data_IF_274934676994
#
_entry.id   IF_274934676994
#
_cell.length_a   1.000
_cell.length_b   1.000
_cell.length_c   1.000
_cell.angle_alpha   90.00
_cell.angle_beta   90.00
_cell.angle_gamma   90.00
#
_symmetry.space_group_name_H-M   'P 1'
#
loop_
_entity.id
_entity.type
_entity.pdbx_description
1 polymer ?
#
# COMPACT_ATOMS: atom_id res chain seq x y z
N UNK A 1 43.69 -14.37 -6.57
CA UNK A 1 42.11 -14.29 -6.29
C UNK A 1 40.93 -13.79 -6.58
N UNK A 2 40.08 -14.73 -5.98
CA UNK A 2 38.97 -15.27 -6.83
C UNK A 2 37.92 -14.40 -5.89
N UNK A 3 37.17 -13.25 -7.32
CA UNK A 3 36.44 -12.12 -6.69
C UNK A 3 34.94 -13.48 -6.92
N UNK A 4 34.72 -13.59 -4.89
CA UNK A 4 33.19 -14.40 -5.18
C UNK A 4 32.04 -13.28 -5.65
N UNK A 5 31.52 -13.07 -7.47
CA UNK A 5 30.11 -12.56 -7.12
C UNK A 5 28.78 -13.21 -6.20
N UNK A 6 28.83 -12.33 -5.30
CA UNK A 6 27.44 -13.18 -4.71
C UNK A 6 26.24 -13.22 -5.74
N UNK A 7 25.51 -14.19 -5.73
CA UNK A 7 24.49 -14.76 -5.96
C UNK A 7 22.84 -13.26 -5.84
N UNK A 8 22.42 -12.75 -6.65
CA UNK A 8 21.45 -11.62 -6.72
C UNK A 8 20.09 -12.08 -5.81
N UNK A 9 20.28 -13.67 -5.32
CA UNK A 9 19.03 -13.91 -5.24
C UNK A 9 19.09 -14.45 -3.44
N UNK A 10 19.86 -14.07 -2.61
CA UNK A 10 20.00 -14.11 -1.13
C UNK A 10 18.84 -13.72 -0.39
N UNK A 11 17.91 -14.38 0.13
CA UNK A 11 16.95 -14.27 1.03
C UNK A 11 17.27 -13.30 1.43
N UNK A 12 16.71 -12.00 1.52
CA UNK A 12 16.76 -10.26 2.21
C UNK A 12 16.39 -10.65 4.17
N UNK A 13 17.29 -10.87 4.20
CA UNK A 13 17.11 -10.97 6.06
C UNK A 13 16.64 -10.23 6.74
N UNK A 14 16.42 -9.92 7.75
CA UNK A 14 15.48 -9.51 8.90
C UNK A 14 16.27 -7.95 9.51
N UNK A 15 17.63 -8.72 9.42
CA UNK A 15 19.41 -7.56 9.28
C UNK A 15 19.88 -6.61 8.05
N UNK A 16 19.58 -7.08 7.30
CA UNK A 16 19.49 -6.52 5.42
C UNK A 16 18.28 -5.61 5.88
N UNK A 17 17.09 -5.80 5.57
CA UNK A 17 16.10 -4.73 6.37
C UNK A 17 16.59 -3.52 7.06
N UNK A 18 16.55 -4.13 8.16
CA UNK A 18 17.19 -3.59 9.49
C UNK A 18 18.42 -2.46 9.09
N UNK A 19 19.54 -2.50 8.40
CA UNK A 19 21.10 -1.90 8.52
C UNK A 19 20.35 -0.99 6.92
N UNK A 20 19.67 -1.48 5.93
CA UNK A 20 18.86 -0.87 4.79
C UNK A 20 18.34 0.15 5.12
N UNK A 21 17.33 -0.11 6.02
CA UNK A 21 16.24 1.09 7.17
C UNK A 21 17.12 1.89 7.85
N UNK A 22 18.25 1.58 8.42
CA UNK A 22 19.07 3.43 9.19
C UNK A 22 19.67 4.11 7.77
N UNK A 23 19.64 2.94 6.84
CA UNK A 23 21.06 4.05 5.78
C UNK A 23 19.70 5.17 5.06
N UNK A 24 18.23 4.45 4.77
CA UNK A 24 17.09 4.89 4.17
C UNK A 24 16.56 6.06 4.89
N UNK A 25 16.57 5.38 6.57
CA UNK A 25 16.30 6.85 7.18
C UNK A 25 16.99 7.83 7.47
N UNK A 26 18.41 7.61 7.14
CA UNK A 26 19.67 8.62 7.41
C UNK A 26 19.47 9.51 6.08
N UNK A 27 18.92 9.12 4.60
CA UNK A 27 19.28 9.45 3.65
C UNK A 27 17.70 10.20 3.25
N UNK A 28 16.73 9.72 3.44
CA UNK A 28 15.18 9.74 2.88
C UNK A 28 14.67 10.05 4.47
N UNK A 29 13.99 11.67 4.58
CA UNK A 29 13.61 11.89 5.64
C UNK A 29 12.11 11.04 5.65
N UNK A 30 12.46 10.22 6.25
CA UNK A 30 11.29 8.95 6.07
C UNK A 30 10.05 9.88 7.09
N UNK A 31 8.48 10.08 6.98
CA UNK A 31 7.38 10.62 7.64
C UNK A 31 7.29 9.79 8.27
N UNK A 32 6.87 9.90 9.87
CA UNK A 32 6.34 9.08 11.00
C UNK A 32 5.17 9.03 10.39
N UNK A 33 4.19 8.31 10.41
CA UNK A 33 2.38 7.83 10.05
C UNK A 33 2.09 9.24 11.26
N UNK A 34 1.03 9.81 11.23
CA UNK A 34 0.20 10.20 11.58
C UNK A 34 -0.32 10.42 13.27
N UNK A 35 0.53 10.76 14.24
CA UNK A 35 -0.15 10.26 15.83
C UNK A 35 -1.82 9.88 16.13
N UNK A 36 -2.48 10.55 15.11
CA UNK A 36 -3.72 10.53 15.48
C UNK A 36 -4.45 8.97 14.95
N UNK A 37 -3.67 9.35 13.16
CA UNK A 37 -3.86 7.92 12.49
C UNK A 37 -3.26 6.62 13.31
N UNK A 38 -1.84 6.38 14.25
CA UNK A 38 -1.30 5.26 14.20
C UNK A 38 -2.25 4.81 15.59
N UNK A 39 -2.64 5.75 16.52
CA UNK A 39 -3.18 5.32 17.93
C UNK A 39 -4.46 4.73 17.14
N UNK A 40 -5.66 5.14 16.43
CA UNK A 40 -6.82 4.74 15.59
C UNK A 40 -6.55 3.23 15.14
N UNK A 41 -5.17 3.12 14.48
CA UNK A 41 -5.29 1.90 13.98
C UNK A 41 -4.65 0.59 14.85
N UNK A 42 -3.89 0.96 16.11
CA UNK A 42 -3.92 -0.07 17.32
C UNK A 42 -5.02 -0.36 17.89
N UNK A 43 -5.99 1.19 17.78
CA UNK A 43 -7.27 0.65 18.55
C UNK A 43 -7.93 0.12 17.69
N UNK A 44 -8.28 -0.17 16.81
CA UNK A 44 -9.20 -0.60 15.66
C UNK A 44 -8.84 -2.08 15.15
N UNK A 45 -7.16 -2.58 15.84
CA UNK A 45 -7.14 -4.23 15.99
C UNK A 45 -7.50 -4.69 17.14
N UNK A 46 -7.62 -3.93 18.39
CA UNK A 46 -8.14 -4.36 19.64
C UNK A 46 -9.98 -4.66 19.73
N UNK A 47 -10.17 -6.07 19.77
CA UNK A 47 -11.64 -6.94 20.01
C UNK A 47 -12.05 -5.97 20.99
N UNK A 48 -11.69 -5.27 22.25
CA UNK A 48 -12.36 -4.85 22.84
C UNK A 48 -12.87 -3.45 23.04
N UNK A 49 -11.89 -2.72 21.48
CA UNK A 49 -12.29 -1.23 21.62
C UNK A 49 -13.68 -1.38 21.03
N UNK A 50 -14.43 -0.06 21.72
CA UNK A 50 -15.37 0.32 20.91
C UNK A 50 -15.15 1.66 19.81
N UNK A 51 -16.74 1.76 19.21
CA UNK A 51 -16.91 2.57 18.36
C UNK A 51 -16.63 4.13 18.88
N UNK A 52 -16.99 4.58 19.77
CA UNK A 52 -17.14 5.59 20.72
C UNK A 52 -15.91 5.96 21.32
N UNK A 53 -14.39 5.22 21.35
CA UNK A 53 -13.53 5.20 21.77
C UNK A 53 -12.34 5.59 20.47
N UNK A 54 -12.78 4.79 19.21
CA UNK A 54 -11.92 5.13 17.75
C UNK A 54 -12.90 6.55 17.54
N UNK A 55 -14.06 7.03 17.48
CA UNK A 55 -14.63 7.98 17.00
C UNK A 55 -14.08 9.29 18.36
N UNK A 56 -13.26 9.31 19.34
CA UNK A 56 -12.73 10.05 20.03
C UNK A 56 -11.64 10.86 19.20
N UNK A 57 -10.49 9.09 19.14
CA UNK A 57 -9.35 9.10 18.89
C UNK A 57 -9.39 9.55 17.66
N UNK A 58 -10.13 9.75 16.64
CA UNK A 58 -10.51 10.34 15.11
C UNK A 58 -10.47 11.33 14.93
N UNK A 59 -11.68 12.55 16.21
CA UNK A 59 -11.73 13.28 16.43
C UNK A 59 -10.77 14.40 16.91
N UNK A 60 -9.63 13.87 16.80
CA UNK A 60 -8.42 14.72 17.04
C UNK A 60 -7.72 15.21 16.81
N UNK A 61 -7.58 14.69 15.18
CA UNK A 61 -7.62 15.12 13.86
C UNK A 61 -8.67 15.59 12.82
N UNK A 62 -8.88 16.93 12.63
CA UNK A 62 -9.65 17.22 11.85
C UNK A 62 -10.23 16.90 10.47
N UNK A 63 -8.80 16.69 9.71
CA UNK A 63 -8.86 16.33 8.58
C UNK A 63 -8.86 14.80 8.17
N UNK A 64 -8.69 13.94 9.17
CA UNK A 64 -8.53 12.72 9.08
C UNK A 64 -10.24 12.12 9.71
N UNK A 65 -10.63 12.82 10.11
CA UNK A 65 -12.51 12.65 10.77
C UNK A 65 -13.63 12.83 9.37
N UNK A 66 -12.65 14.26 8.62
CA UNK A 66 -13.26 14.65 7.35
C UNK A 66 -13.64 13.70 6.21
N UNK A 67 -12.13 13.08 6.64
CA UNK A 67 -11.81 11.30 4.88
C UNK A 67 -12.66 10.40 5.79
N UNK A 68 -13.27 10.24 6.95
CA UNK A 68 -13.74 9.01 6.87
C UNK A 68 -15.16 9.49 7.06
N UNK A 69 -15.69 10.77 7.07
CA UNK A 69 -16.99 10.78 6.65
C UNK A 69 -17.12 10.77 5.59
N UNK A 70 -16.13 11.31 4.57
CA UNK A 70 -16.31 11.47 2.82
C UNK A 70 -16.53 10.01 2.53
N UNK A 71 -15.37 9.00 2.89
CA UNK A 71 -15.48 7.43 2.37
C UNK A 71 -16.59 7.09 3.01
N UNK A 72 -16.87 7.16 4.06
CA UNK A 72 -17.92 6.38 4.54
C UNK A 72 -19.22 6.40 3.63
N UNK A 73 -19.65 7.71 2.84
CA UNK A 73 -20.49 7.42 1.41
C UNK A 73 -19.58 7.02 0.35
N UNK A 74 -18.71 6.68 0.00
CA UNK A 74 -18.41 6.25 -1.29
C UNK A 74 -18.98 4.46 -1.46
N UNK A 75 -18.83 4.09 -2.71
CA UNK A 75 -19.98 3.40 -3.17
C UNK A 75 -18.92 2.09 -2.43
N UNK A 76 -17.89 1.53 -2.08
CA UNK A 76 -17.49 1.16 -1.80
C UNK A 76 -18.36 0.36 -0.35
N UNK A 77 -18.48 1.42 0.67
CA UNK A 77 -19.72 1.64 1.82
C UNK A 77 -21.12 1.76 1.83
N UNK A 78 -21.88 2.23 0.28
CA UNK A 78 -22.75 2.58 0.37
C UNK A 78 -23.77 1.91 1.08
N UNK A 79 -24.80 2.89 1.81
CA UNK A 79 -25.72 1.99 2.78
C UNK A 79 -26.80 3.22 2.33
N UNK A 80 -28.13 2.67 2.50
CA UNK A 80 -29.43 3.16 2.29
C UNK A 80 -29.66 4.64 2.58
N UNK A 81 -28.80 4.90 3.54
CA UNK A 81 -28.74 6.51 4.29
C UNK A 81 -27.23 6.53 4.47
N UNK A 82 -26.76 7.66 4.22
CA UNK A 82 -26.03 8.05 4.53
C UNK A 82 -25.45 8.39 5.94
N UNK A 83 -24.59 8.08 7.06
CA UNK A 83 -24.16 8.44 8.05
C UNK A 83 -23.77 10.03 8.38
N UNK A 84 -24.60 10.60 9.16
CA UNK A 84 -24.70 11.96 9.72
C UNK A 84 -23.87 12.19 10.96
N UNK A 85 -22.88 11.21 11.44
CA UNK A 85 -22.08 11.14 12.46
C UNK A 85 -20.84 10.64 12.44
N UNK A 86 -19.38 11.14 12.68
CA UNK A 86 -18.28 10.23 12.96
C UNK A 86 -18.47 8.52 13.61
N UNK A 87 -19.36 8.60 14.37
CA UNK A 87 -19.41 7.11 15.20
C UNK A 87 -20.72 6.51 14.16
N UNK A 88 -21.86 7.29 13.35
CA UNK A 88 -22.15 6.28 12.25
C UNK A 88 -21.43 6.06 11.16
N UNK A 89 -20.17 6.71 10.74
CA UNK A 89 -19.71 6.69 9.83
C UNK A 89 -18.52 5.50 9.84
N UNK A 90 -18.41 5.27 11.20
CA UNK A 90 -17.31 4.28 11.82
C UNK A 90 -18.04 2.59 12.05
N UNK A 91 -19.15 3.03 12.36
CA UNK A 91 -20.29 1.92 11.85
C UNK A 91 -20.58 1.33 10.82
N UNK A 92 -20.34 1.98 9.75
CA UNK A 92 -21.09 1.84 8.24
C UNK A 92 -19.61 1.63 7.47
N UNK A 93 -18.25 1.59 7.68
CA UNK A 93 -17.05 1.27 7.08
C UNK A 93 -16.68 -0.15 7.97
N UNK A 94 -17.01 -0.08 9.16
CA UNK A 94 -16.96 -0.94 9.81
C UNK A 94 -15.20 -1.15 10.43
N UNK A 95 -14.50 -1.76 11.77
CA UNK A 95 -13.05 -0.99 12.12
C UNK A 95 -12.00 -1.87 11.14
N UNK A 96 -12.72 -2.85 10.11
CA UNK A 96 -11.33 -3.01 8.50
C UNK A 96 -11.48 -1.98 7.60
N UNK A 97 -12.76 -1.40 7.41
CA UNK A 97 -12.80 -0.12 6.67
C UNK A 97 -12.12 1.23 6.83
N UNK A 98 -12.16 1.15 7.92
CA UNK A 98 -11.74 1.93 9.32
C UNK A 98 -10.05 2.41 8.81
N UNK A 99 -9.37 1.28 8.93
CA UNK A 99 -8.28 0.53 9.17
C UNK A 99 -7.68 0.88 7.43
N UNK A 100 -8.44 0.40 6.61
CA UNK A 100 -8.38 1.49 4.85
C UNK A 100 -8.37 2.60 4.79
N UNK A 101 -8.87 3.57 5.10
CA UNK A 101 -9.49 4.78 5.17
C UNK A 101 -8.50 5.74 5.54
N UNK A 102 -7.47 5.25 7.27
CA UNK A 102 -6.54 5.91 8.13
C UNK A 102 -5.33 4.95 7.37
N UNK A 103 -5.63 4.23 6.57
CA UNK A 103 -3.97 4.33 6.21
C UNK A 103 -3.35 4.88 4.82
N UNK A 104 -4.65 4.95 4.20
CA UNK A 104 -5.05 5.34 2.60
C UNK A 104 -4.76 7.46 3.12
N UNK A 105 -5.13 7.71 4.26
CA UNK A 105 -5.19 8.86 4.24
C UNK A 105 -3.65 9.25 5.00
N UNK A 106 -3.00 8.53 5.67
CA UNK A 106 -1.72 8.24 6.54
C UNK A 106 -0.64 8.32 5.14
N UNK A 107 -0.89 7.52 4.29
CA UNK A 107 -0.21 7.29 3.25
C UNK A 107 0.17 8.50 2.45
N UNK A 108 -1.01 9.01 2.21
CA UNK A 108 -1.06 10.24 1.05
C UNK A 108 -0.75 11.76 1.82
N UNK A 109 -0.90 11.58 3.42
CA UNK A 109 -0.13 12.95 4.12
C UNK A 109 1.25 12.79 3.99
N UNK A 110 1.82 11.58 4.44
CA UNK A 110 3.29 11.19 4.44
C UNK A 110 4.03 11.64 3.62
N UNK A 111 3.35 11.58 2.13
CA UNK A 111 3.79 11.85 0.76
C UNK A 111 3.33 13.09 0.13
N UNK A 112 3.33 14.06 0.94
CA UNK A 112 2.47 15.07 -0.18
C UNK A 112 3.15 15.51 -1.05
N UNK A 113 3.66 14.73 -2.26
CA UNK A 113 4.08 15.61 -3.36
C UNK A 113 3.01 15.65 -4.12
N UNK A 114 2.48 16.52 -4.92
CA UNK A 114 1.52 16.30 -6.01
C UNK A 114 1.94 17.22 -7.35
N UNK A 115 2.96 16.25 -7.97
CA UNK A 115 3.44 16.20 -9.42
C UNK A 115 2.76 14.91 -9.86
N UNK A 116 3.14 15.28 -11.61
CA UNK A 116 2.51 14.09 -12.32
C UNK A 116 2.99 12.89 -12.14
N UNK A 117 3.87 12.49 -11.24
CA UNK A 117 4.26 11.34 -11.20
C UNK A 117 4.20 10.89 -9.81
N UNK A 118 3.89 11.30 -8.51
CA UNK A 118 3.69 11.09 -7.61
C UNK A 118 1.89 10.43 -7.78
N UNK A 119 1.27 11.43 -8.49
CA UNK A 119 -0.39 10.85 -8.78
C UNK A 119 -0.07 9.76 -9.56
N UNK A 120 0.61 9.46 -10.48
CA UNK A 120 0.27 8.02 -11.22
C UNK A 120 0.56 7.03 -9.91
N UNK A 121 1.93 7.23 -9.65
CA UNK A 121 2.03 6.39 -8.63
C UNK A 121 0.78 6.21 -7.33
N UNK A 122 0.44 7.54 -6.81
CA UNK A 122 -1.18 7.02 -5.96
C UNK A 122 -2.07 6.23 -7.07
N UNK A 123 -2.21 6.58 -8.49
CA UNK A 123 -3.44 6.12 -8.75
C UNK A 123 -3.07 4.74 -8.89
N UNK A 124 -1.65 4.49 -9.38
CA UNK A 124 -1.24 2.56 -9.16
C UNK A 124 -1.87 1.94 -8.13
N UNK A 125 -0.90 2.55 -7.09
CA UNK A 125 -1.17 2.36 -5.26
C UNK A 125 -2.55 2.05 -4.85
N UNK A 126 -3.79 2.97 -5.39
CA UNK A 126 -5.09 2.50 -5.21
C UNK A 126 -5.90 1.73 -6.36
N UNK A 127 -5.43 1.75 -7.75
CA UNK A 127 -5.42 0.66 -8.12
C UNK A 127 -5.12 -0.77 -7.81
N UNK A 128 -4.21 -0.54 -7.28
CA UNK A 128 -3.71 -1.90 -6.89
C UNK A 128 -4.52 -2.47 -5.30
N UNK A 129 -4.58 -1.60 -4.81
CA UNK A 129 -5.32 -2.14 -3.47
C UNK A 129 -6.42 -2.80 -3.59
N UNK A 130 -7.53 -1.68 -4.39
CA UNK A 130 -8.51 -2.17 -5.34
C UNK A 130 -9.17 -4.01 -5.63
N UNK A 131 -8.38 -4.12 -6.73
CA UNK A 131 -7.81 -5.41 -7.00
C UNK A 131 -7.35 -6.39 -5.91
N UNK A 132 -6.68 -6.13 -5.04
CA UNK A 132 -6.13 -6.92 -3.63
C UNK A 132 -7.07 -7.17 -3.12
N UNK A 133 -8.17 -6.01 -2.57
CA UNK A 133 -9.41 -6.72 -2.09
C UNK A 133 -10.54 -7.10 -2.85
N UNK A 134 -10.43 -7.04 -4.07
CA UNK A 134 -11.64 -7.99 -4.53
C UNK A 134 -11.00 -9.14 -4.91
N UNK A 135 -9.73 -9.79 -5.10
CA UNK A 135 -8.42 -10.76 -4.99
C UNK A 135 -9.02 -11.37 -3.84
N UNK A 136 -8.91 -10.94 -2.45
CA UNK A 136 -9.15 -11.80 -1.49
C UNK A 136 -10.76 -11.97 -1.09
N UNK A 137 -11.28 -11.46 -1.87
CA UNK A 137 -13.01 -12.02 -1.42
C UNK A 137 -13.23 -13.15 -2.30
N UNK A 138 -12.49 -12.90 -3.59
CA UNK A 138 -12.48 -14.50 -4.27
C UNK A 138 -11.83 -15.80 -3.58
N UNK A 139 -10.92 -15.40 -2.94
CA UNK A 139 -9.55 -16.26 -1.88
C UNK A 139 -9.72 -16.65 -0.87
N UNK A 140 -11.12 -16.49 0.06
CA UNK A 140 -10.96 -16.63 1.13
C UNK A 140 -10.22 -17.78 2.04
N UNK A 141 -9.08 -16.92 3.01
CA UNK A 141 -8.04 -17.81 3.43
C UNK A 141 -6.72 -17.37 3.06
N UNK A 142 -6.07 -17.13 2.12
CA UNK A 142 -5.42 -16.38 1.59
C UNK A 142 -4.67 -15.41 1.72
N UNK A 143 -5.52 -14.17 2.42
CA UNK A 143 -4.93 -13.08 3.43
C UNK A 143 -6.08 -12.93 4.67
N UNK A 144 -5.46 -11.94 5.71
CA UNK A 144 -6.42 -11.84 6.90
C UNK A 144 -7.42 -10.46 5.87
N UNK A 145 -8.26 -10.64 6.81
CA UNK A 145 -9.72 -9.67 5.48
C UNK A 145 -8.70 -7.55 6.51
N UNK A 146 -8.81 -7.33 5.31
CA UNK A 146 -8.20 -6.01 5.25
C UNK A 146 -6.62 -5.70 4.99
N UNK A 147 -5.90 -7.05 5.07
CA UNK A 147 -4.65 -6.54 5.01
C UNK A 147 -4.48 -6.82 3.10
N UNK A 148 -4.46 -7.58 2.84
CA UNK A 148 -4.78 -7.44 1.19
C UNK A 148 -5.23 -6.05 0.91
N UNK A 149 -5.79 -5.09 0.68
CA UNK A 149 -5.86 -3.70 0.21
C UNK A 149 -4.81 -3.25 1.11
N UNK A 150 -4.40 -2.63 2.23
CA UNK A 150 -2.83 -2.48 2.40
C UNK A 150 -2.11 -2.70 2.22
N UNK A 151 -1.72 -3.86 1.76
CA UNK A 151 -0.68 -4.46 1.23
C UNK A 151 -0.65 -3.75 -0.26
N UNK A 152 -1.86 -4.24 -0.96
CA UNK A 152 -1.62 -3.38 -2.10
C UNK A 152 -1.55 -2.06 -2.45
N UNK A 153 -1.92 -1.36 -1.17
CA UNK A 153 -1.43 0.57 -1.08
C UNK A 153 -0.56 0.94 -1.39
N UNK A 154 0.50 -0.45 -0.37
CA UNK A 154 1.49 0.23 -0.24
C UNK A 154 2.67 0.11 -0.51
N UNK A 155 2.72 -1.38 -1.69
CA UNK A 155 3.39 -2.58 -1.86
C UNK A 155 4.92 -1.20 -3.07
N UNK A 156 3.95 -0.47 -3.92
CA UNK A 156 5.02 0.31 -4.19
C UNK A 156 5.30 1.78 -3.68
N UNK A 157 5.52 1.54 -2.24
CA UNK A 157 5.67 3.04 -1.55
C UNK A 157 6.92 3.32 -1.72
N UNK A 158 7.72 2.31 -1.56
CA UNK A 158 8.97 2.54 -2.12
C UNK A 158 10.25 3.63 -3.04
N UNK A 159 8.86 3.37 -4.57
CA UNK A 159 8.57 4.30 -5.80
C UNK A 159 8.57 5.96 -5.15
N UNK A 160 7.76 6.03 -4.15
CA UNK A 160 7.44 7.49 -4.23
C UNK A 160 8.20 8.03 -3.18
N UNK A 161 9.11 6.94 -2.32
CA UNK A 161 10.19 7.51 -1.35
C UNK A 161 11.70 7.90 -2.41
N UNK A 162 11.92 6.84 -3.17
CA UNK A 162 12.79 7.32 -4.02
C UNK A 162 12.63 8.63 -4.65
N UNK A 163 11.10 9.15 -5.36
CA UNK A 163 10.98 10.03 -6.22
C UNK A 163 11.05 11.29 -5.20
N UNK A 164 10.28 11.34 -3.83
CA UNK A 164 10.45 12.45 -3.16
C UNK A 164 12.33 12.61 -2.40
N UNK A 165 12.52 11.42 -3.11
CA UNK A 165 14.40 11.63 -2.39
C UNK A 165 15.15 12.24 -3.09
N UNK A 166 15.04 11.47 -4.56
CA UNK A 166 15.56 12.58 -5.74
C UNK A 166 14.71 12.08 -7.29
N UNK A 167 13.77 13.54 -7.30
CA UNK A 167 12.80 13.23 -8.24
C UNK A 167 13.95 13.40 -9.80
N UNK A 168 14.73 13.79 -10.21
CA UNK A 168 15.62 13.43 -11.36
C UNK A 168 16.37 12.21 -11.41
N UNK A 169 16.94 11.78 -10.32
CA UNK A 169 17.45 10.48 -9.93
C UNK A 169 16.37 9.42 -10.29
N UNK A 170 15.31 9.50 -9.60
CA UNK A 170 14.25 8.56 -10.07
C UNK A 170 13.72 8.63 -11.44
N UNK A 171 13.53 9.85 -12.43
CA UNK A 171 13.30 9.85 -13.30
C UNK A 171 13.89 8.89 -14.24
N UNK A 172 15.73 8.81 -14.17
CA UNK A 172 15.95 8.46 -14.72
C UNK A 172 16.19 6.66 -14.62
N UNK A 173 15.61 6.10 -13.62
CA UNK A 173 15.37 4.46 -13.78
C UNK A 173 14.56 3.92 -14.99
N UNK A 174 13.88 4.86 -15.57
CA UNK A 174 12.81 4.59 -16.73
C UNK A 174 11.91 3.42 -16.84
N UNK A 175 12.26 2.19 -16.77
CA UNK A 175 11.72 1.10 -16.01
C UNK A 175 12.14 0.43 -14.93
N UNK A 176 10.84 0.08 -13.84
CA UNK A 176 11.55 -0.81 -12.41
C UNK A 176 12.55 -1.50 -12.56
N UNK A 177 13.65 -1.11 -12.83
CA UNK A 177 15.31 -2.10 -12.68
C UNK A 177 15.75 -1.95 -11.11
N UNK A 178 15.48 -3.09 -10.49
CA UNK A 178 15.85 -3.34 -8.79
C UNK A 178 17.25 -2.85 -9.37
N UNK A 179 18.23 -3.30 -9.93
CA UNK A 179 19.67 -3.21 -10.05
C UNK A 179 20.11 -1.61 -10.32
N UNK A 180 19.72 -0.60 -10.88
CA UNK A 180 19.44 0.49 -10.81
C UNK A 180 18.80 1.31 -9.79
N UNK A 181 18.07 0.76 -8.96
CA UNK A 181 17.38 1.04 -8.16
C UNK A 181 18.39 1.17 -6.47
N UNK A 182 19.16 -0.14 -6.61
CA UNK A 182 20.30 -0.41 -5.77
C UNK A 182 21.63 0.75 -5.97
N UNK A 183 21.61 0.94 -7.12
CA UNK A 183 22.63 1.69 -7.69
C UNK A 183 21.92 3.02 -7.03
N UNK A 184 21.23 3.76 -7.55
CA UNK A 184 20.79 5.13 -7.22
C UNK A 184 20.39 5.23 -5.89
N UNK A 185 19.88 4.69 -5.29
CA UNK A 185 19.19 4.23 -4.06
C UNK A 185 19.66 3.90 -3.00
N UNK A 186 20.51 2.54 -3.41
CA UNK A 186 21.45 2.02 -2.73
C UNK A 186 20.47 0.34 -1.76
N UNK A 187 18.97 0.81 -2.14
CA UNK A 187 17.89 -0.50 -1.73
C UNK A 187 16.92 -0.24 -2.71
N UNK A 188 16.02 -1.42 -3.12
CA UNK A 188 14.93 -1.73 -3.80
C UNK A 188 13.63 -1.29 -3.46
N UNK A 189 13.16 -0.58 -4.12
CA UNK A 189 11.70 -0.16 -3.42
C UNK A 189 10.36 -1.20 -2.76
N UNK A 190 10.87 -2.03 -3.09
CA UNK A 190 9.76 -2.73 -2.02
C UNK A 190 10.54 -3.08 -0.73
N UNK A 191 12.45 -3.31 -0.41
CA UNK A 191 12.92 -2.94 0.86
C UNK A 191 12.60 -1.37 1.35
N UNK A 192 13.00 -0.62 0.27
CA UNK A 192 12.50 0.99 1.23
C UNK A 192 10.98 0.55 1.52
N UNK A 193 9.85 0.38 1.30
CA UNK A 193 8.40 -0.11 1.22
C UNK A 193 8.00 -0.48 2.56
N UNK A 194 8.93 -1.93 2.43
CA UNK A 194 8.73 -2.88 3.94
C UNK A 194 9.50 -2.19 4.85
N UNK A 195 10.51 -1.21 4.78
CA UNK A 195 10.85 -0.65 6.08
C UNK A 195 10.08 0.42 6.97
N UNK A 196 9.20 1.17 5.58
CA UNK A 196 8.04 1.85 6.27
C UNK A 196 6.75 0.76 6.76
N UNK A 197 6.64 0.07 6.41
CA UNK A 197 5.70 -0.43 6.79
C UNK A 197 6.06 -0.93 8.30
N UNK A 198 7.25 -1.40 8.85
CA UNK A 198 7.94 -2.00 9.73
C UNK A 198 7.87 -0.59 11.12
N UNK A 199 8.05 0.92 10.69
CA UNK A 199 8.11 1.70 11.30
C UNK A 199 6.80 2.12 11.54
N UNK A 200 5.66 2.16 10.63
CA UNK A 200 4.09 2.27 11.09
C UNK A 200 3.62 1.17 11.59
N UNK A 201 4.17 -0.14 12.24
CA UNK A 201 3.99 -0.90 13.04
C UNK A 201 2.62 -1.75 12.22
N UNK A 202 2.98 -2.34 11.05
CA UNK A 202 2.08 -2.72 9.98
C UNK A 202 2.53 -4.51 10.60
N UNK A 203 1.42 -5.52 10.24
CA UNK A 203 1.86 -6.63 10.68
C UNK A 203 2.48 -7.42 9.93
N UNK A 204 3.72 -8.55 9.95
CA UNK A 204 4.56 -9.21 9.50
C UNK A 204 4.38 -10.00 8.07
N UNK A 205 2.97 -9.89 8.34
CA UNK A 205 2.21 -10.78 6.89
C UNK A 205 2.44 -9.13 5.65
N UNK A 206 1.78 -7.97 6.12
CA UNK A 206 1.94 -6.66 5.14
C UNK A 206 3.41 -6.62 4.67
N UNK A 207 4.55 -6.97 5.66
CA UNK A 207 5.72 -6.47 5.17
C UNK A 207 6.07 -7.32 4.60
N UNK A 208 6.01 -8.62 5.13
CA UNK A 208 6.26 -9.63 3.76
C UNK A 208 5.66 -9.57 2.13
N UNK A 209 4.47 -9.46 1.81
CA UNK A 209 3.98 -8.93 1.00
C UNK A 209 4.79 -8.12 0.32
N UNK A 210 4.88 -6.60 0.91
CA UNK A 210 5.38 -5.89 0.49
C UNK A 210 7.21 -5.92 -0.23
N UNK A 211 7.30 -6.81 0.61
CA UNK A 211 8.97 -7.32 0.29
C UNK A 211 9.10 -8.56 -0.67
N UNK A 212 8.18 -9.20 -1.02
CA UNK A 212 7.63 -10.32 -2.08
C UNK A 212 6.63 -10.24 -3.07
N UNK A 213 5.88 -8.55 -3.84
CA UNK A 213 5.32 -8.87 -4.60
C UNK A 213 5.60 -9.22 -6.14
N UNK A 214 7.07 -8.89 -5.92
CA UNK A 214 7.52 -9.16 -7.45
C UNK A 214 8.20 -10.63 -7.77
N UNK A 215 7.84 -11.41 -6.91
CA UNK A 215 7.96 -12.97 -6.60
C UNK A 215 9.27 -13.28 -5.64
N UNK A 216 10.19 -14.37 -5.76
CA UNK A 216 11.02 -14.75 -4.83
C UNK A 216 11.04 -16.33 -4.82
N UNK A 217 12.12 -16.74 -4.16
CA UNK A 217 12.09 -18.27 -3.45
C UNK A 217 10.45 -18.87 -2.95
N UNK A 218 9.94 -17.99 -2.34
CA UNK A 218 8.93 -18.76 -1.35
C UNK A 218 7.85 -17.59 -1.25
N UNK A 219 7.21 -16.74 -2.37
CA UNK A 219 6.23 -15.64 -1.76
C UNK A 219 5.43 -16.13 -1.12
N UNK A 220 4.68 -15.63 0.08
CA UNK A 220 3.41 -15.69 0.92
C UNK A 220 2.08 -15.50 -0.09
N UNK A 221 0.96 -16.06 0.77
CA UNK A 221 0.11 -16.45 -0.17
C UNK A 221 -0.04 -14.66 -0.67
N UNK A 222 -0.70 -14.24 0.36
CA UNK A 222 -0.38 -12.34 0.71
C UNK A 222 0.29 -11.40 -0.70
N UNK A 223 1.51 -12.23 -0.72
CA UNK A 223 2.53 -11.22 -1.63
C UNK A 223 1.83 -11.68 -3.01
N UNK A 224 2.06 -13.37 -3.53
CA UNK A 224 1.24 -13.31 -4.45
C UNK A 224 -0.09 -12.85 -5.02
N UNK A 225 -0.43 -12.36 -4.26
CA UNK A 225 -2.65 -11.85 -3.99
C UNK A 225 -1.87 -10.51 -4.64
N UNK A 226 -0.83 -9.58 -4.14
CA UNK A 226 -0.44 -8.67 -5.05
C UNK A 226 0.18 -8.32 -5.70
N UNK A 227 0.66 -9.14 -5.84
CA UNK A 227 1.30 -9.63 -7.33
C UNK A 227 0.87 -9.43 -8.36
N UNK A 228 -0.69 -10.27 -8.11
CA UNK A 228 -1.47 -10.26 -9.21
C UNK A 228 -2.28 -9.11 -9.45
N UNK A 229 -2.37 -8.39 -8.34
CA UNK A 229 -3.54 -7.32 -8.23
C UNK A 229 -2.89 -5.97 -8.62
N UNK A 230 -1.34 -5.95 -8.44
CA UNK A 230 -0.59 -5.17 -9.60
C UNK A 230 -0.49 -5.34 -10.88
N UNK A 231 -0.92 -6.64 -11.44
CA UNK A 231 -0.96 -6.62 -13.12
C UNK A 231 -2.35 -6.01 -13.52
N UNK A 232 -3.16 -6.50 -12.52
CA UNK A 232 -4.58 -5.97 -12.82
C UNK A 232 -4.46 -4.27 -12.87
N UNK A 233 -3.70 -3.87 -12.27
CA UNK A 233 -3.99 -2.60 -12.13
C UNK A 233 -3.20 -1.75 -13.23
N UNK A 234 -2.00 -2.48 -13.80
CA UNK A 234 -1.48 -2.31 -15.31
C UNK A 234 -2.69 -2.91 -16.37
N UNK A 235 -3.20 -3.94 -16.12
CA UNK A 235 -4.07 -3.96 -17.12
C UNK A 235 -5.45 -2.80 -17.54
N UNK A 236 -5.68 -2.41 -16.22
CA UNK A 236 -6.50 -1.59 -15.93
C UNK A 236 -6.49 -0.08 -16.79
N UNK A 237 -4.82 0.14 -17.02
CA UNK A 237 -4.79 1.32 -17.54
C UNK A 237 -3.33 2.09 -16.28
N UNK A 238 -3.44 1.82 -15.05
CA UNK A 238 -2.97 2.21 -14.09
C UNK A 238 -1.66 1.72 -13.88
N UNK A 239 -0.78 1.02 -14.42
CA UNK A 239 0.60 0.71 -14.33
C UNK A 239 1.64 2.02 -14.06
N UNK A 240 2.45 1.83 -12.37
CA UNK A 240 3.49 2.30 -12.62
C UNK A 240 4.62 2.46 -13.67
N UNK A 241 4.81 1.51 -13.94
CA UNK A 241 5.67 2.07 -15.17
C UNK A 241 5.81 0.66 -15.97
N UNK A 242 6.14 0.12 -17.07
CA UNK A 242 5.74 -1.17 -17.67
C UNK A 242 6.97 -1.95 -16.76
N UNK A 243 6.45 -2.91 -16.28
CA UNK A 243 7.03 -4.21 -15.83
C UNK A 243 7.40 -5.38 -16.78
N UNK A 244 8.46 -6.09 -16.29
CA UNK A 244 8.86 -7.08 -16.49
C UNK A 244 8.25 -8.54 -16.37
N UNK A 245 7.67 -8.72 -16.84
CA UNK A 245 7.15 -10.27 -16.76
C UNK A 245 7.14 -11.11 -15.08
N UNK A 246 6.16 -11.02 -14.41
CA UNK A 246 6.58 -11.58 -12.86
C UNK A 246 6.22 -12.96 -13.42
N UNK A 247 7.69 -13.54 -13.24
CA UNK A 247 7.78 -15.44 -13.77
C UNK A 247 6.62 -16.28 -12.27
N UNK A 248 5.70 -16.73 -13.55
CA UNK A 248 4.86 -18.00 -12.71
C UNK A 248 3.06 -17.02 -12.60
N UNK A 249 3.31 -15.62 -12.98
CA UNK A 249 1.27 -15.16 -12.91
C UNK A 249 0.93 -14.84 -14.31
N UNK A 250 -0.04 -16.14 -14.74
CA UNK A 250 -0.38 -15.99 -16.04
C UNK A 250 -1.08 -14.31 -16.34
N UNK A 251 -0.88 -13.65 -17.00
CA UNK A 251 -1.25 -12.47 -17.58
C UNK A 251 -2.96 -13.19 -18.44
N UNK A 252 -3.97 -12.47 -17.36
CA UNK A 252 -5.51 -12.71 -18.00
C UNK A 252 -6.14 -13.30 -16.66
N UNK A 253 -6.07 -12.43 -15.29
CA UNK A 253 -7.52 -12.78 -14.61
C UNK A 253 -8.59 -12.17 -15.32
N UNK A 254 -9.95 -12.84 -14.64
CA UNK A 254 -11.08 -12.83 -15.46
C UNK A 254 -11.44 -11.25 -15.72
N UNK A 255 -11.65 -10.87 -17.05
CA UNK A 255 -11.99 -9.89 -17.70
C UNK A 255 -13.14 -9.24 -16.83
N UNK A 256 -14.01 -9.78 -16.09
CA UNK A 256 -15.13 -9.53 -15.06
C UNK A 256 -13.95 -9.13 -13.74
N UNK A 257 -13.46 -9.34 -13.85
CA UNK A 257 -12.47 -9.00 -12.16
C UNK A 257 -11.80 -7.53 -12.48
N UNK A 258 -11.22 -7.44 -14.01
CA UNK A 258 -10.61 -6.17 -14.24
C UNK A 258 -11.72 -4.81 -14.75
N UNK A 259 -12.71 -5.32 -14.91
CA UNK A 259 -13.73 -4.57 -14.74
C UNK A 259 -14.48 -4.00 -14.27
N UNK A 260 -14.58 -5.00 -12.71
CA UNK A 260 -15.29 -4.46 -11.69
C UNK A 260 -14.25 -3.66 -10.56
N UNK A 261 -12.78 -3.94 -10.85
CA UNK A 261 -12.04 -3.32 -10.10
C UNK A 261 -11.92 -1.81 -10.75
N UNK A 262 -11.77 -1.18 -12.19
CA UNK A 262 -11.80 -0.42 -13.05
C UNK A 262 -13.19 0.79 -12.42
N UNK A 263 -14.37 0.08 -12.52
CA UNK A 263 -15.37 0.85 -12.29
C UNK A 263 -15.09 1.25 -10.85
N UNK A 264 -14.57 0.72 -9.65
CA UNK A 264 -14.50 1.04 -8.37
C UNK A 264 -13.58 1.86 -8.18
N UNK A 265 -12.03 1.55 -9.15
CA UNK A 265 -11.02 2.79 -9.28
C UNK A 265 -11.95 4.21 -9.93
N UNK A 266 -12.61 4.27 -11.09
CA UNK A 266 -13.51 5.26 -11.51
C UNK A 266 -14.58 6.30 -9.93
N UNK A 267 -14.60 5.16 -9.66
CA UNK A 267 -16.09 6.05 -8.43
C UNK A 267 -15.13 6.38 -6.93
N UNK A 268 -13.76 6.00 -6.89
CA UNK A 268 -13.47 5.69 -5.50
C UNK A 268 -12.06 6.61 -5.60
N UNK A 269 -11.60 7.19 -6.62
CA UNK A 269 -10.21 8.11 -6.65
C UNK A 269 -10.65 9.27 -6.38
N UNK A 270 -11.61 10.04 -6.84
CA UNK A 270 -11.29 11.41 -6.19
C UNK A 270 -11.85 11.50 -4.82
N UNK A 271 -11.66 9.99 -3.88
CA UNK A 271 -11.91 10.10 -2.02
C UNK A 271 -10.72 10.22 -2.04
N UNK A 272 -9.37 10.18 -2.91
CA UNK A 272 -8.21 9.55 -2.09
C UNK A 272 -7.34 10.97 -2.87
N UNK A 273 -7.58 11.37 -3.49
CA UNK A 273 -7.34 13.07 -3.92
C UNK A 273 -7.33 14.57 -2.69
#
# INVERSE_FOLDING_TARGET
MSTATASPDAAISRDDVRTTFNRIAETCDLPPMPAAAARALRLARDPDTTTDELAKVVLIDPALAARVLTMSRSVLYLRRTPPKSLREAIVTVGFQGLRRILMAASARSAFSVDDKVAQALWAHSLATALAADELAKETPGDAPAGDAFIAGLLHDIGKLIFHVADSKAYAQLGVCDSAKEREFFGATHDLAGACVAEIWGLDDAVVQAILGHHGGEAPTPLAVLVGRADLIATEIGYGSVPQGAVPGLAVGESPELAERVRTLFESEKSLFD
#
